data_IF_475403609461
#
_entry.id   IF_475403609461
#
_cell.length_a   1.000
_cell.length_b   1.000
_cell.length_c   1.000
_cell.angle_alpha   90.00
_cell.angle_beta   90.00
_cell.angle_gamma   90.00
#
_symmetry.space_group_name_H-M   'P 1'
#
loop_
_entity.id
_entity.type
_entity.pdbx_description
1 polymer ?
#
# COMPACT_ATOMS: atom_id res chain seq x y z
N UNK A 1 9.59 -13.88 -9.07
CA UNK A 1 8.50 -14.57 -9.02
C UNK A 1 9.08 -14.49 -7.39
N UNK A 2 8.66 -14.41 -6.06
CA UNK A 2 9.30 -14.98 -4.72
C UNK A 2 8.11 -16.25 -3.92
N UNK A 3 9.00 -16.75 -3.12
CA UNK A 3 7.81 -18.13 -2.66
C UNK A 3 8.01 -17.47 -1.30
N UNK A 4 7.08 -18.08 -0.15
CA UNK A 4 6.62 -18.00 1.51
C UNK A 4 6.82 -19.99 1.32
N UNK A 5 7.34 -20.14 2.74
CA UNK A 5 7.49 -21.71 2.89
C UNK A 5 6.97 -22.26 1.39
N UNK A 6 7.85 -22.29 1.00
CA UNK A 6 7.49 -23.33 -0.53
C UNK A 6 7.04 -23.15 -1.62
N UNK A 7 5.82 -22.09 -1.40
CA UNK A 7 4.99 -21.72 -2.42
C UNK A 7 4.96 -20.17 -2.64
N UNK A 8 5.02 -20.97 -4.24
CA UNK A 8 4.66 -19.50 -4.76
C UNK A 8 3.71 -18.52 -4.58
N UNK A 9 3.82 -16.89 -4.06
CA UNK A 9 3.09 -16.01 -3.41
C UNK A 9 2.93 -15.00 -4.24
N UNK A 10 1.34 -14.45 -4.74
CA UNK A 10 1.42 -13.51 -5.44
C UNK A 10 1.46 -12.40 -4.96
N UNK A 11 2.48 -11.33 -5.88
CA UNK A 11 2.95 -10.02 -5.38
C UNK A 11 4.45 -9.98 -4.58
N UNK A 12 4.92 -11.41 -4.06
CA UNK A 12 5.77 -11.38 -2.93
C UNK A 12 7.15 -10.83 -3.85
N UNK A 13 7.47 -11.22 -4.73
CA UNK A 13 8.55 -10.11 -5.07
C UNK A 13 8.65 -8.20 -4.81
N UNK A 14 7.62 -7.55 -4.96
CA UNK A 14 7.43 -6.13 -4.51
C UNK A 14 7.73 -5.91 -3.15
N UNK A 15 7.99 -6.72 -2.36
CA UNK A 15 8.47 -6.52 -0.38
C UNK A 15 7.37 -6.10 -0.36
N UNK A 16 7.36 -5.80 1.03
CA UNK A 16 7.06 -4.81 1.91
C UNK A 16 6.28 -3.20 1.60
N UNK A 17 5.48 -3.04 2.25
CA UNK A 17 4.96 -1.40 2.01
C UNK A 17 6.60 -0.58 2.02
N UNK A 18 6.41 0.51 1.38
CA UNK A 18 7.42 1.46 0.66
C UNK A 18 7.52 2.05 2.15
N UNK A 19 8.57 2.01 2.54
CA UNK A 19 8.78 2.93 3.45
C UNK A 19 10.50 3.49 4.29
N UNK A 20 11.12 4.60 3.43
CA UNK A 20 11.70 4.82 2.94
C UNK A 20 12.37 5.46 4.70
N UNK A 21 11.12 6.17 5.12
CA UNK A 21 11.32 7.24 6.78
C UNK A 21 11.29 6.42 7.49
N UNK A 22 11.66 4.96 7.42
CA UNK A 22 11.26 4.18 8.59
C UNK A 22 10.64 4.42 9.52
N UNK A 23 9.31 4.87 9.03
CA UNK A 23 8.06 4.94 9.95
C UNK A 23 7.87 3.57 11.07
N UNK A 24 7.31 3.61 11.97
CA UNK A 24 7.39 2.11 12.78
C UNK A 24 5.85 1.86 12.70
N UNK A 25 5.56 2.09 11.83
CA UNK A 25 3.78 1.35 11.39
C UNK A 25 3.13 1.50 10.28
N UNK A 26 2.34 0.96 9.74
CA UNK A 26 1.37 1.11 8.78
C UNK A 26 -0.02 2.06 9.44
N UNK A 27 -0.46 3.23 8.44
CA UNK A 27 -0.80 3.98 9.24
C UNK A 27 -1.98 4.98 7.67
N UNK A 28 -2.38 6.33 8.50
CA UNK A 28 -3.00 6.87 7.38
C UNK A 28 -2.14 7.59 6.03
N UNK A 29 -2.95 7.95 5.35
CA UNK A 29 -2.27 8.10 3.83
C UNK A 29 -1.50 10.41 4.09
N UNK A 30 -2.39 10.80 5.49
CA UNK A 30 -1.87 11.94 5.91
C UNK A 30 -1.11 12.01 7.60
N UNK A 31 -0.81 10.85 7.67
CA UNK A 31 0.17 10.74 9.09
C UNK A 31 1.58 10.68 8.39
N UNK A 32 2.41 11.52 9.08
CA UNK A 32 3.95 11.66 8.79
C UNK A 32 4.37 10.45 9.45
N UNK A 33 4.19 9.87 10.34
CA UNK A 33 4.43 8.80 11.06
C UNK A 33 4.16 7.58 10.32
N UNK A 34 3.63 7.31 9.07
CA UNK A 34 3.09 6.34 8.50
C UNK A 34 3.96 5.78 7.71
N UNK A 35 3.75 4.35 6.99
CA UNK A 35 4.37 4.51 5.57
C UNK A 35 4.33 5.38 5.06
N UNK A 36 5.57 5.43 4.11
CA UNK A 36 5.61 6.66 3.09
C UNK A 36 4.12 5.78 1.68
N UNK A 37 4.37 4.96 1.84
CA UNK A 37 3.80 4.13 0.82
C UNK A 37 2.36 3.88 0.92
N UNK A 38 1.85 4.08 2.13
CA UNK A 38 0.48 4.35 2.69
C UNK A 38 -0.30 5.21 1.92
N UNK A 39 -2.00 5.03 1.06
CA UNK A 39 -2.43 5.66 0.36
C UNK A 39 -3.55 5.48 0.67
N UNK A 40 -4.89 5.92 0.72
CA UNK A 40 -5.85 5.72 0.94
C UNK A 40 -6.44 4.79 -0.08
N UNK A 41 -7.69 3.58 0.33
CA UNK A 41 -7.96 2.69 -0.26
C UNK A 41 -8.65 2.90 -1.35
N UNK A 42 -8.65 1.59 -2.26
CA UNK A 42 -9.48 2.12 -3.54
C UNK A 42 -10.76 1.72 -3.33
N UNK A 43 -11.73 1.93 -3.88
CA UNK A 43 -13.08 1.50 -4.42
C UNK A 43 -13.56 1.07 -5.41
N UNK A 44 -13.94 -0.13 -5.24
CA UNK A 44 -14.61 -1.01 -6.87
C UNK A 44 -15.55 -1.07 -6.54
N UNK A 45 -16.57 -0.80 -7.65
CA UNK A 45 -18.23 -0.58 -7.60
C UNK A 45 -18.66 -2.61 -7.63
N UNK A 46 -19.95 -2.39 -8.04
CA UNK A 46 -20.74 -3.51 -7.61
C UNK A 46 -20.53 -4.38 -8.73
N UNK A 47 -20.18 -3.84 -10.07
CA UNK A 47 -19.81 -4.19 -11.58
C UNK A 47 -18.43 -4.09 -12.11
N UNK A 48 -17.22 -4.00 -10.68
CA UNK A 48 -16.01 -4.53 -11.16
C UNK A 48 -15.13 -3.42 -11.47
N UNK A 49 -15.76 -2.01 -11.56
CA UNK A 49 -14.85 -1.04 -12.27
C UNK A 49 -14.77 -0.21 -10.92
N UNK A 50 -13.64 0.87 -11.47
CA UNK A 50 -13.47 1.39 -10.19
C UNK A 50 -12.68 2.71 -10.98
N UNK A 51 -12.97 3.99 -10.71
CA UNK A 51 -12.63 5.09 -11.10
C UNK A 51 -12.38 6.81 -10.28
N UNK A 52 -12.51 6.26 -9.12
CA UNK A 52 -12.68 7.06 -8.00
C UNK A 52 -11.12 7.69 -7.90
N UNK A 53 -10.71 8.77 -7.88
CA UNK A 53 -9.56 9.20 -7.70
C UNK A 53 -9.18 9.48 -6.28
N UNK A 54 -8.14 9.40 -6.10
CA UNK A 54 -7.54 9.31 -4.33
C UNK A 54 -5.92 10.24 -4.61
N UNK A 55 -5.83 11.28 -3.42
CA UNK A 55 -4.88 11.61 -2.88
C UNK A 55 -3.96 11.25 -2.10
N UNK A 56 -2.43 11.10 -2.55
CA UNK A 56 -2.12 10.97 -1.33
C UNK A 56 -0.76 12.01 -0.87
N UNK A 57 -1.71 12.69 0.30
CA UNK A 57 -0.92 14.21 0.04
C UNK A 57 0.54 13.98 0.94
N UNK A 58 1.32 12.88 1.33
CA UNK A 58 2.28 13.19 1.22
C UNK A 58 3.48 12.93 -0.01
N UNK A 59 3.20 12.68 -0.88
CA UNK A 59 4.10 12.23 -1.89
C UNK A 59 3.66 13.66 -3.14
N UNK A 60 4.42 14.32 -3.32
CA UNK A 60 5.04 15.74 -4.05
C UNK A 60 5.05 15.62 -5.53
N UNK A 61 6.03 14.17 -5.70
CA UNK A 61 6.30 14.49 -7.33
C UNK A 61 6.43 13.41 -7.78
N UNK A 62 5.94 12.96 -9.02
CA UNK A 62 6.29 11.64 -9.69
C UNK A 62 7.08 10.76 -9.92
N UNK A 63 9.03 11.77 -9.70
CA UNK A 63 9.30 10.77 -9.34
C UNK A 63 9.87 10.13 -8.05
N UNK A 64 9.32 10.40 -7.33
CA UNK A 64 9.44 9.76 -5.70
C UNK A 64 9.41 8.12 -5.77
N UNK A 65 8.18 8.13 -6.94
CA UNK A 65 7.73 6.41 -6.87
C UNK A 65 7.85 6.14 -8.02
N UNK A 66 8.44 6.50 -8.79
CA UNK A 66 9.52 5.60 -9.75
C UNK A 66 10.19 4.50 -9.38
N UNK A 67 10.37 3.43 -10.20
CA UNK A 67 10.73 2.27 -10.01
C UNK A 67 10.22 1.46 -8.55
N UNK A 68 9.07 1.74 -8.42
CA UNK A 68 8.31 0.97 -6.91
C UNK A 68 7.25 0.43 -7.90
N UNK A 69 6.31 -0.06 -7.35
CA UNK A 69 5.25 -1.41 -7.42
C UNK A 69 4.10 -0.27 -6.53
N UNK A 70 2.62 -0.50 -7.24
CA UNK A 70 1.51 -0.35 -7.06
C UNK A 70 0.77 -1.82 -6.48
N UNK A 71 0.27 -1.72 -5.47
CA UNK A 71 -0.49 -3.05 -4.85
C UNK A 71 -1.81 -2.46 -4.51
N UNK A 72 -2.48 -3.64 -5.32
CA UNK A 72 -4.17 -3.62 -4.72
C UNK A 72 -4.67 -4.98 -4.08
N UNK A 73 -4.58 -4.76 -2.81
CA UNK A 73 -4.49 -6.29 -1.45
C UNK A 73 -5.87 -6.49 -2.08
N UNK A 74 -6.23 -7.67 -1.50
CA UNK A 74 -7.66 -8.07 -1.47
C UNK A 74 -8.61 -7.93 -0.46
N UNK A 75 -7.66 -7.51 0.64
CA UNK A 75 -8.78 -7.24 2.07
C UNK A 75 -8.79 -5.77 1.81
N UNK A 76 -9.50 -4.71 2.61
CA UNK A 76 -9.46 -3.45 2.81
C UNK A 76 -8.58 -2.76 3.66
N UNK A 77 -8.49 -1.31 4.15
CA UNK A 77 -7.24 -1.12 5.02
C UNK A 77 -7.96 -0.13 5.86
N UNK A 78 -7.53 -0.44 7.62
CA UNK A 78 -8.04 0.02 8.10
C UNK A 78 -7.12 1.56 8.83
N UNK A 79 -5.84 1.26 8.52
CA UNK A 79 -4.90 2.35 8.55
C UNK A 79 -4.05 2.14 9.74
N UNK A 80 -3.82 0.63 10.40
CA UNK A 80 -3.27 0.54 11.53
C UNK A 80 -3.09 -0.90 11.05
N UNK A 81 -1.82 -1.35 11.83
CA UNK A 81 -1.03 -3.00 12.17
C UNK A 81 -2.20 -3.59 13.30
N UNK A 82 -3.19 -2.82 13.76
CA UNK A 82 -4.01 -3.69 14.58
C UNK A 82 -5.46 -3.30 14.24
N UNK A 83 -6.32 -4.26 14.51
CA UNK A 83 -5.76 -5.55 14.53
C UNK A 83 -5.13 -6.77 13.68
N UNK A 84 -5.19 -6.73 12.49
CA UNK A 84 -4.03 -7.11 11.90
C UNK A 84 -3.07 -6.03 10.95
N UNK A 85 -2.10 -6.76 10.58
CA UNK A 85 -1.18 -6.04 9.91
C UNK A 85 -1.90 -6.24 8.02
N UNK A 86 -1.33 -5.17 7.27
CA UNK A 86 -1.95 -5.38 6.14
C UNK A 86 -0.62 -5.99 5.55
#
# INVERSE_FOLDING_TARGET
AKEKGGKLTAGLAAGGHWNPNKAPHHGFPWSDDAHLGDLPALTVLHDGTSTNPVLAPRLKKLDEIKGRSLMIHEGGDNHSDHPAPL
#
